data_IF_253049949664
#
_entry.id   IF_253049949664
#
_cell.length_a   1.000
_cell.length_b   1.000
_cell.length_c   1.000
_cell.angle_alpha   90.00
_cell.angle_beta   90.00
_cell.angle_gamma   90.00
#
_symmetry.space_group_name_H-M   'P 1'
#
loop_
_entity.id
_entity.type
_entity.pdbx_description
1 polymer ?
#
# COMPACT_ATOMS: atom_id res chain seq x y z
N UNK A 1 43.38 -2.82 11.28
CA UNK A 1 42.65 -3.46 9.45
C UNK A 1 41.46 -3.62 9.85
N UNK A 2 40.58 -2.53 9.15
CA UNK A 2 39.46 -2.59 8.92
C UNK A 2 38.89 -3.61 8.72
N UNK A 3 37.11 -3.73 9.32
CA UNK A 3 36.45 -4.68 8.97
C UNK A 3 34.41 -3.91 9.39
N UNK A 4 34.27 -2.48 8.43
CA UNK A 4 33.13 -1.58 9.53
C UNK A 4 31.82 -2.80 9.07
N UNK A 5 30.91 -2.66 9.63
CA UNK A 5 29.37 -3.17 9.41
C UNK A 5 29.10 -1.99 8.66
N UNK A 6 28.72 -2.74 7.45
CA UNK A 6 27.97 -1.90 6.84
C UNK A 6 26.21 -1.79 6.78
N UNK A 7 25.58 -0.41 6.95
CA UNK A 7 24.39 -0.28 7.04
C UNK A 7 23.51 -1.24 5.53
N UNK A 8 22.23 -1.69 6.48
CA UNK A 8 21.20 -2.56 5.35
C UNK A 8 20.73 -0.87 4.54
N UNK A 9 20.24 -0.64 2.94
CA UNK A 9 19.97 0.07 2.61
C UNK A 9 17.92 0.54 2.30
N UNK A 10 17.80 1.17 3.33
CA UNK A 10 16.31 1.44 3.36
C UNK A 10 15.79 1.52 1.75
N UNK A 11 15.26 0.44 1.45
CA UNK A 11 14.46 0.62 0.10
C UNK A 11 12.89 1.71 0.23
N UNK A 12 13.78 2.79 0.19
CA UNK A 12 12.87 3.59 0.15
C UNK A 12 12.66 4.08 -1.81
N UNK A 13 11.51 4.77 -2.07
CA UNK A 13 10.99 5.01 -3.28
C UNK A 13 10.70 3.85 -4.28
N UNK A 14 9.49 3.44 -3.83
CA UNK A 14 8.81 3.58 -4.86
C UNK A 14 7.34 4.16 -5.13
N UNK A 15 6.91 5.10 -5.71
CA UNK A 15 6.58 6.06 -5.58
C UNK A 15 5.09 5.88 -4.95
N UNK A 16 5.10 7.00 -4.33
CA UNK A 16 3.98 6.89 -3.08
C UNK A 16 2.97 7.78 -3.79
N UNK A 17 2.01 6.78 -4.70
CA UNK A 17 0.78 7.54 -5.18
C UNK A 17 0.22 8.09 -3.90
N UNK A 18 -0.30 9.62 -4.40
CA UNK A 18 -0.93 10.33 -3.86
C UNK A 18 -2.31 9.98 -3.58
N UNK A 19 -2.73 10.37 -2.24
CA UNK A 19 -4.07 10.36 -1.97
C UNK A 19 -4.73 10.94 -2.40
N UNK A 20 -5.40 11.50 -3.65
CA UNK A 20 -6.18 11.62 -4.41
C UNK A 20 -7.04 10.93 -5.13
N UNK A 21 -8.36 10.89 -4.81
CA UNK A 21 -9.59 10.69 -5.75
C UNK A 21 -9.21 10.69 -7.08
N UNK A 22 -8.47 9.95 -7.84
CA UNK A 22 -8.45 9.59 -9.50
C UNK A 22 -8.79 8.30 -9.99
N UNK A 23 -8.97 8.19 -10.57
CA UNK A 23 -9.77 6.65 -11.39
C UNK A 23 -10.68 6.25 -11.28
N UNK A 24 -11.43 6.26 -10.70
CA UNK A 24 -12.64 5.27 -10.71
C UNK A 24 -12.67 4.14 -12.00
N UNK A 25 -11.20 4.34 -13.01
CA UNK A 25 -10.91 3.26 -13.86
C UNK A 25 -9.16 2.78 -13.79
N UNK A 26 -9.20 2.25 -12.03
CA UNK A 26 -8.17 1.41 -11.69
C UNK A 26 -8.77 0.17 -11.78
N UNK A 27 -8.66 -0.96 -12.84
CA UNK A 27 -8.73 -2.15 -13.09
C UNK A 27 -8.69 -3.05 -11.27
N UNK A 28 -9.83 -3.55 -10.93
CA UNK A 28 -9.80 -4.20 -9.78
C UNK A 28 -8.94 -5.06 -8.76
N UNK A 29 -8.13 -5.31 -9.97
CA UNK A 29 -7.17 -6.23 -9.97
C UNK A 29 -5.75 -5.67 -9.35
N UNK A 30 -5.18 -4.54 -9.76
CA UNK A 30 -4.56 -3.41 -9.55
C UNK A 30 -4.75 -3.45 -8.04
N UNK A 31 -5.94 -3.07 -7.39
CA UNK A 31 -6.11 -2.58 -6.25
C UNK A 31 -6.06 -3.37 -5.44
N UNK A 32 -6.30 -4.63 -5.87
CA UNK A 32 -6.06 -6.10 -5.17
C UNK A 32 -4.61 -6.48 -4.53
N UNK A 33 -4.02 -6.41 -5.73
CA UNK A 33 -2.51 -6.40 -5.77
C UNK A 33 -1.56 -5.60 -4.63
N UNK A 34 -2.46 -4.34 -4.94
CA UNK A 34 -1.46 -3.44 -4.18
C UNK A 34 -2.15 -3.25 -2.32
N UNK A 35 -3.37 -3.71 -2.46
CA UNK A 35 -3.54 -4.19 -1.01
C UNK A 35 -2.45 -5.26 -0.59
N UNK A 36 -2.39 -6.41 -0.78
CA UNK A 36 -2.24 -7.71 -0.68
C UNK A 36 -0.44 -6.60 -0.44
N UNK A 37 0.20 -6.64 -1.19
CA UNK A 37 1.76 -6.01 -1.11
C UNK A 37 1.39 -4.87 0.02
N UNK A 38 0.96 -4.27 -0.32
CA UNK A 38 1.13 -2.73 1.33
C UNK A 38 0.29 -3.53 2.53
N UNK A 39 -0.26 -4.80 2.74
CA UNK A 39 -0.74 -5.37 3.88
C UNK A 39 0.70 -6.32 4.26
N UNK A 40 1.23 -6.61 2.86
CA UNK A 40 2.39 -7.32 3.65
C UNK A 40 3.48 -6.68 3.81
N UNK A 41 4.02 -5.84 3.62
CA UNK A 41 4.90 -4.48 4.06
C UNK A 41 4.54 -4.13 5.50
N UNK A 42 3.08 -4.10 5.84
CA UNK A 42 2.48 -3.88 7.28
C UNK A 42 2.63 -4.90 8.37
N UNK A 43 2.14 -6.25 7.70
CA UNK A 43 2.87 -7.36 8.73
C UNK A 43 4.19 -7.42 9.16
N UNK A 44 5.34 -7.01 7.90
CA UNK A 44 6.75 -6.97 8.30
C UNK A 44 7.05 -5.93 9.21
N UNK A 45 6.44 -4.97 9.23
CA UNK A 45 6.62 -3.58 9.72
C UNK A 45 6.12 -3.50 11.05
N UNK A 46 5.37 -4.40 11.39
CA UNK A 46 4.29 -4.48 13.16
C UNK A 46 5.61 -6.03 13.54
N UNK A 47 6.52 -6.58 12.78
CA UNK A 47 7.21 -7.78 13.56
C UNK A 47 8.26 -6.93 13.66
N UNK A 48 8.82 -5.73 13.01
CA UNK A 48 10.30 -5.17 13.40
C UNK A 48 9.97 -4.35 14.68
N UNK A 49 8.76 -3.57 14.56
CA UNK A 49 8.70 -2.78 15.61
C UNK A 49 7.93 -3.78 17.16
N UNK A 50 7.30 -5.11 17.04
CA UNK A 50 7.28 -6.00 18.00
C UNK A 50 8.50 -6.43 18.49
N UNK A 51 9.69 -6.64 17.79
CA UNK A 51 10.55 -7.59 18.41
C UNK A 51 11.80 -6.33 17.87
N UNK A 52 11.85 -4.95 18.61
CA UNK A 52 13.42 -4.20 18.16
C UNK A 52 14.40 -4.43 19.00
N UNK A 53 15.47 -4.54 18.50
CA UNK A 53 16.69 -4.74 19.54
C UNK A 53 16.85 -3.17 19.97
N UNK A 54 17.20 -2.60 21.12
CA UNK A 54 16.96 -1.49 21.96
C UNK A 54 19.34 -1.29 22.02
N UNK A 55 19.56 -1.07 21.25
CA UNK A 55 20.70 -0.62 21.39
C UNK A 55 21.85 -0.36 22.43
N UNK A 56 21.23 0.35 23.30
CA UNK A 56 21.35 0.75 24.42
C UNK A 56 21.61 0.18 25.41
N UNK A 57 20.65 -1.15 25.89
CA UNK A 57 20.26 -2.28 26.58
C UNK A 57 20.81 -3.46 26.21
N UNK A 58 20.59 -3.43 24.72
CA UNK A 58 20.74 -4.79 24.50
C UNK A 58 19.97 -5.80 24.38
N UNK A 59 18.98 -5.41 24.78
CA UNK A 59 17.39 -6.23 24.81
C UNK A 59 16.57 -6.10 23.63
N UNK A 60 16.17 -6.99 23.18
CA UNK A 60 15.00 -7.29 22.65
C UNK A 60 13.25 -6.78 22.49
N UNK A 61 12.92 -6.31 22.74
CA UNK A 61 11.07 -5.93 23.13
C UNK A 61 10.42 -4.95 22.15
N UNK A 62 9.09 -4.49 22.14
CA UNK A 62 8.55 -3.81 21.30
C UNK A 62 8.56 -2.11 21.66
N UNK A 63 8.64 -1.56 20.65
CA UNK A 63 8.98 0.01 20.27
C UNK A 63 8.05 0.53 19.87
N UNK A 64 7.86 0.98 20.80
CA UNK A 64 6.68 2.32 20.43
C UNK A 64 6.65 3.37 19.43
N UNK A 65 7.82 4.06 19.30
CA UNK A 65 8.14 5.23 18.47
C UNK A 65 7.71 4.46 17.12
N UNK A 66 8.44 3.27 16.85
CA UNK A 66 8.48 2.23 15.73
C UNK A 66 7.11 1.96 14.83
N UNK A 67 6.63 1.52 15.51
CA UNK A 67 5.33 1.28 15.66
C UNK A 67 4.30 2.59 15.24
N UNK A 68 4.06 3.77 16.00
CA UNK A 68 3.66 4.87 15.64
C UNK A 68 4.14 5.65 14.88
N UNK A 69 5.43 6.00 13.64
CA UNK A 69 5.80 5.94 12.77
C UNK A 69 5.57 5.87 11.46
N UNK A 70 5.83 3.84 12.08
CA UNK A 70 5.09 2.94 10.07
C UNK A 70 3.79 2.46 10.61
N UNK A 71 2.85 2.41 11.63
CA UNK A 71 2.01 1.95 11.70
C UNK A 71 0.72 2.66 12.20
N UNK A 72 1.10 3.42 12.97
CA UNK A 72 -0.40 3.93 13.85
C UNK A 72 -0.52 5.13 13.52
N UNK A 73 -0.05 5.89 12.30
CA UNK A 73 -0.25 7.51 11.55
C UNK A 73 -0.93 6.88 10.49
N UNK A 74 -0.60 5.36 9.98
CA UNK A 74 -1.07 5.04 8.40
C UNK A 74 -2.04 3.56 8.62
N UNK A 75 -3.21 4.84 9.13
CA UNK A 75 -4.55 3.43 9.59
C UNK A 75 -5.00 2.55 7.86
N UNK A 76 -4.43 2.90 7.25
CA UNK A 76 -4.42 2.54 6.02
C UNK A 76 -3.93 0.92 5.58
N UNK A 77 -2.44 1.08 6.23
CA UNK A 77 -1.76 0.11 5.90
C UNK A 77 -2.41 -1.37 6.79
N UNK A 78 -2.78 -0.87 8.62
CA UNK A 78 -3.56 -1.30 8.89
C UNK A 78 -4.83 -2.22 8.17
N UNK A 79 -5.37 -1.40 7.85
CA UNK A 79 -6.73 -1.85 6.73
C UNK A 79 -6.50 -2.96 6.27
N UNK A 80 -5.13 -2.89 5.54
CA UNK A 80 -4.31 -3.30 4.40
C UNK A 80 -4.06 -4.92 5.15
N UNK A 81 -3.54 -4.64 6.46
CA UNK A 81 -3.17 -5.99 6.72
C UNK A 81 -4.39 -7.05 7.47
N UNK A 82 -5.52 -6.44 7.74
CA UNK A 82 -7.11 -6.76 7.89
C UNK A 82 -7.06 -7.74 7.00
N UNK A 83 -7.04 -7.07 5.60
CA UNK A 83 -7.73 -7.85 4.40
C UNK A 83 -6.75 -8.35 3.68
N UNK A 84 -5.22 -8.53 4.09
CA UNK A 84 -4.91 -9.78 4.26
C UNK A 84 -5.04 -11.32 4.89
N UNK A 85 -5.20 -11.29 6.05
CA UNK A 85 -5.86 -11.92 7.14
C UNK A 85 -6.74 -12.48 6.82
N UNK A 86 -8.16 -11.71 6.31
CA UNK A 86 -8.71 -12.58 5.18
C UNK A 86 -8.95 -13.03 4.44
N UNK A 87 -8.41 -12.43 3.58
CA UNK A 87 -7.78 -13.29 1.88
C UNK A 87 -7.08 -14.74 2.30
N UNK A 88 -5.94 -14.43 3.49
CA UNK A 88 -5.58 -16.14 3.55
C UNK A 88 -6.57 -16.89 4.39
N UNK A 89 -7.32 -16.37 5.38
CA UNK A 89 -8.48 -17.41 6.03
C UNK A 89 -9.28 -17.62 5.15
N UNK A 90 -10.01 -16.96 4.09
CA UNK A 90 -10.42 -17.31 3.06
C UNK A 90 -9.83 -18.52 2.52
N UNK A 91 -8.65 -18.60 1.59
CA UNK A 91 -7.82 -19.73 0.81
C UNK A 91 -7.83 -20.75 1.71
N UNK A 92 -7.55 -20.94 3.32
CA UNK A 92 -7.38 -21.78 4.07
C UNK A 92 -8.87 -22.64 4.75
N UNK A 93 -9.77 -21.92 4.19
CA UNK A 93 -11.28 -22.61 4.76
C UNK A 93 -11.53 -23.12 3.33
N UNK A 94 -11.54 -22.82 2.25
CA UNK A 94 -11.78 -22.88 1.00
C UNK A 94 -10.88 -24.51 0.61
N UNK A 95 -9.67 -24.61 1.03
CA UNK A 95 -8.67 -25.59 0.90
C UNK A 95 -9.14 -26.69 2.08
N UNK A 96 -9.77 -26.72 3.13
CA UNK A 96 -10.02 -27.53 3.99
C UNK A 96 -10.69 -28.92 3.71
N UNK A 97 -11.87 -29.14 2.75
CA UNK A 97 -11.65 -30.28 2.33
C UNK A 97 -11.34 -31.16 1.58
N UNK A 98 -10.11 -31.01 0.43
CA UNK A 98 -8.75 -30.83 -0.12
C UNK A 98 -7.62 -31.71 0.97
N UNK A 99 -7.75 -31.18 1.84
CA UNK A 99 -6.95 -31.91 3.00
C UNK A 99 -6.87 -32.91 3.37
N UNK A 100 -7.90 -33.80 3.22
CA UNK A 100 -8.79 -35.15 3.99
C UNK A 100 -7.81 -35.97 3.79
N UNK A 101 -7.53 -36.36 1.91
CA UNK A 101 -6.33 -37.40 1.77
C UNK A 101 -4.93 -36.83 1.77
N UNK A 102 -4.78 -35.98 2.04
CA UNK A 102 -3.09 -35.25 2.21
C UNK A 102 -2.55 -35.82 3.44
N UNK A 103 -0.96 -36.52 2.83
CA UNK A 103 -0.26 -36.88 3.33
C UNK A 103 1.17 -35.73 3.95
N UNK A 104 1.41 -35.54 4.97
CA UNK A 104 1.86 -34.19 5.21
C UNK A 104 3.60 -35.06 5.42
N UNK A 105 3.64 -36.09 6.38
CA UNK A 105 5.09 -36.76 6.57
C UNK A 105 4.55 -38.11 6.20
N UNK A 106 5.17 -39.20 5.25
CA UNK A 106 5.44 -40.44 5.06
C UNK A 106 6.79 -40.88 6.08
N UNK A 107 7.62 -40.68 6.16
CA UNK A 107 8.81 -41.15 7.70
C UNK A 107 7.95 -40.97 9.09
N UNK A 108 6.93 -40.69 9.59
CA UNK A 108 6.56 -40.76 10.55
C UNK A 108 4.63 -40.90 10.77
N UNK A 109 4.09 -41.76 10.80
CA UNK A 109 2.77 -41.63 10.83
C UNK A 109 2.27 -40.90 12.28
N UNK A 110 3.12 -40.92 13.09
CA UNK A 110 1.99 -39.98 14.34
C UNK A 110 2.16 -38.79 14.05
N UNK A 111 3.32 -38.06 13.47
CA UNK A 111 3.56 -36.67 13.39
C UNK A 111 2.55 -36.23 12.44
N UNK A 112 2.25 -36.96 11.26
CA UNK A 112 1.33 -37.08 10.54
C UNK A 112 0.12 -36.93 10.62
N UNK A 113 -0.31 -37.78 11.16
CA UNK A 113 -1.76 -37.71 11.83
C UNK A 113 -1.98 -36.56 12.95
N UNK A 114 -1.01 -36.13 13.81
CA UNK A 114 -1.09 -35.26 14.83
C UNK A 114 -1.10 -33.72 13.75
N UNK A 115 -0.56 -33.47 12.86
CA UNK A 115 -0.28 -31.93 11.65
C UNK A 115 -1.79 -32.04 11.23
N UNK A 116 -1.87 -33.13 10.93
CA UNK A 116 -3.23 -33.19 9.48
C UNK A 116 -4.76 -32.95 10.78
N UNK A 117 -4.36 -33.24 11.90
CA UNK A 117 -5.29 -32.84 12.78
C UNK A 117 -5.55 -31.61 13.00
N UNK A 118 -4.77 -30.81 13.25
CA UNK A 118 -3.90 -29.71 13.58
C UNK A 118 -4.19 -28.75 12.29
N UNK A 119 -3.83 -28.90 11.17
CA UNK A 119 -4.44 -28.37 9.81
C UNK A 119 -6.04 -28.37 9.68
N UNK A 120 -6.16 -29.44 10.03
CA UNK A 120 -8.12 -29.54 9.51
C UNK A 120 -8.53 -28.69 10.32
N UNK A 121 -8.38 -28.85 12.12
CA UNK A 121 -8.78 -28.12 13.29
C UNK A 121 -8.66 -26.59 12.80
N UNK A 122 -7.83 -25.78 12.15
CA UNK A 122 -7.52 -24.50 11.94
C UNK A 122 -8.65 -24.14 10.58
N UNK A 123 -8.30 -25.24 9.48
CA UNK A 123 -9.73 -25.06 8.12
C UNK A 123 -10.66 -24.72 8.58
N UNK A 124 -11.18 -25.89 9.37
CA UNK A 124 -12.67 -26.09 9.99
C UNK A 124 -12.98 -24.78 10.94
N UNK A 125 -12.36 -23.89 11.72
CA UNK A 125 -12.41 -22.71 11.81
C UNK A 125 -12.57 -21.37 11.06
N UNK A 126 -11.59 -21.57 10.43
CA UNK A 126 -11.41 -20.72 9.43
C UNK A 126 -13.04 -21.01 8.36
N UNK A 127 -13.51 -22.20 8.08
CA UNK A 127 -15.04 -22.39 7.30
C UNK A 127 -15.95 -21.59 8.39
N UNK A 128 -15.94 -21.62 10.00
CA UNK A 128 -17.35 -21.02 10.44
C UNK A 128 -17.46 -19.90 10.41
N UNK A 129 -16.40 -18.83 9.78
CA UNK A 129 -16.27 -17.27 9.81
C UNK A 129 -17.34 -16.84 8.45
N UNK A 130 -18.22 -16.32 8.51
CA UNK A 130 -18.76 -15.79 7.26
C UNK A 130 -18.02 -15.19 6.89
N UNK A 131 -18.09 -15.10 5.15
CA UNK A 131 -17.51 -14.79 4.11
C UNK A 131 -17.57 -12.98 4.27
N UNK A 132 -16.28 -12.76 4.74
CA UNK A 132 -15.93 -11.12 4.82
C UNK A 132 -15.42 -10.74 3.20
N UNK A 133 -15.08 -11.77 2.42
CA UNK A 133 -14.86 -11.48 0.72
C UNK A 133 -15.78 -11.91 -0.11
N UNK A 134 -16.37 -10.93 -0.99
CA UNK A 134 -17.36 -11.22 -2.29
C UNK A 134 -16.55 -11.79 -3.17
N UNK A 135 -16.38 -12.92 -3.77
CA UNK A 135 -15.64 -13.27 -4.52
C UNK A 135 -16.09 -12.79 -5.89
N UNK A 136 -17.51 -12.89 -6.14
CA UNK A 136 -17.77 -12.79 -7.37
C UNK A 136 -17.32 -11.24 -7.72
N UNK A 137 -17.19 -10.41 -6.57
CA UNK A 137 -16.92 -8.79 -7.52
C UNK A 137 -15.77 -9.30 -7.45
N UNK A 138 -14.55 -9.82 -7.04
CA UNK A 138 -13.20 -9.88 -7.60
C UNK A 138 -12.76 -10.75 -8.57
N UNK A 139 -14.06 -11.64 -9.12
CA UNK A 139 -13.86 -12.49 -9.89
C UNK A 139 -14.51 -13.10 -10.79
N UNK A 140 -16.02 -11.97 -11.19
CA UNK A 140 -16.75 -12.24 -12.22
C UNK A 140 -16.19 -11.52 -13.09
N UNK A 141 -15.71 -12.37 -14.53
CA UNK A 141 -15.79 -12.18 -15.93
C UNK A 141 -14.96 -13.20 -16.62
N UNK A 142 -15.17 -13.12 -17.90
CA UNK A 142 -14.52 -14.33 -18.94
C UNK A 142 -13.34 -14.17 -18.66
N UNK A 143 -12.52 -13.44 -18.28
CA UNK A 143 -11.14 -13.03 -18.40
C UNK A 143 -10.62 -13.70 -17.38
N UNK A 144 -10.48 -14.74 -16.32
CA UNK A 144 -10.58 -15.67 -15.24
C UNK A 144 -8.56 -15.86 -15.55
N UNK A 145 -8.92 -16.83 -16.93
CA UNK A 145 -6.87 -17.17 -17.02
C UNK A 145 -5.86 -16.30 -17.05
N UNK A 146 -6.52 -14.70 -17.74
CA UNK A 146 -5.63 -14.17 -18.25
C UNK A 146 -4.93 -13.20 -16.55
N UNK A 147 -5.80 -12.79 -15.88
CA UNK A 147 -6.10 -12.41 -14.48
C UNK A 147 -5.02 -13.35 -13.66
N UNK A 148 -5.42 -14.59 -14.16
CA UNK A 148 -4.43 -15.57 -12.74
C UNK A 148 -3.46 -15.22 -13.00
N UNK A 149 -2.69 -14.63 -14.56
CA UNK A 149 -2.08 -15.29 -15.00
C UNK A 149 -0.65 -14.12 -14.84
N UNK A 150 -1.72 -12.92 -14.95
CA UNK A 150 -1.21 -11.44 -14.44
C UNK A 150 -0.49 -11.69 -12.81
N UNK A 151 -2.02 -11.80 -12.03
CA UNK A 151 -1.14 -12.20 -10.78
C UNK A 151 0.24 -13.18 -10.44
N UNK A 152 -0.28 -14.08 -11.20
CA UNK A 152 1.26 -15.21 -11.01
C UNK A 152 2.43 -15.06 -11.54
N UNK A 153 2.50 -13.90 -12.41
CA UNK A 153 4.01 -12.89 -13.03
C UNK A 153 3.95 -12.45 -12.23
N UNK A 154 3.55 -11.13 -11.80
CA UNK A 154 3.54 -10.05 -10.63
C UNK A 154 3.92 -10.79 -9.25
N UNK A 155 3.62 -12.14 -8.96
CA UNK A 155 4.04 -12.60 -7.71
C UNK A 155 5.71 -12.97 -8.38
N UNK A 156 5.94 -13.67 -8.84
CA UNK A 156 6.79 -13.86 -9.82
C UNK A 156 7.83 -12.85 -9.72
N UNK A 157 7.55 -11.79 -10.25
CA UNK A 157 8.68 -10.61 -10.18
C UNK A 157 8.90 -10.06 -8.67
N UNK A 158 7.92 -9.93 -7.93
CA UNK A 158 7.73 -9.53 -6.52
C UNK A 158 9.60 -10.91 -6.12
N UNK A 159 8.99 -11.95 -6.19
CA UNK A 159 9.83 -13.51 -5.56
C UNK A 159 11.56 -12.92 -5.99
N UNK A 160 11.79 -12.18 -7.01
CA UNK A 160 12.80 -12.33 -7.43
C UNK A 160 13.69 -11.05 -6.97
N UNK A 161 12.57 -10.18 -6.99
CA UNK A 161 13.07 -8.86 -6.40
C UNK A 161 13.97 -9.20 -4.49
N UNK A 162 13.08 -9.70 -3.78
CA UNK A 162 13.40 -10.95 -2.95
C UNK A 162 14.61 -11.60 -2.90
N UNK A 163 15.01 -11.71 -4.49
CA UNK A 163 16.51 -12.19 -4.13
C UNK A 163 17.64 -11.22 -3.87
N UNK A 164 17.18 -10.03 -4.34
CA UNK A 164 17.92 -8.49 -4.44
C UNK A 164 17.89 -8.19 -2.59
N UNK A 165 17.53 -8.62 -1.58
CA UNK A 165 17.44 -8.57 -0.39
C UNK A 165 18.68 -9.05 0.31
N UNK A 166 19.58 -8.35 0.90
CA UNK A 166 20.83 -8.84 1.70
C UNK A 166 20.74 -9.27 2.90
N UNK A 167 19.11 -8.84 3.38
CA UNK A 167 19.44 -9.80 4.68
C UNK A 167 19.07 -11.30 4.65
N UNK A 168 19.41 -12.02 5.32
CA UNK A 168 19.11 -13.95 5.12
C UNK A 168 17.54 -13.65 5.26
N UNK A 169 17.25 -13.71 6.75
CA UNK A 169 16.13 -14.00 7.18
C UNK A 169 14.84 -12.95 6.83
N UNK A 170 15.22 -11.40 5.99
CA UNK A 170 14.25 -10.46 5.45
C UNK A 170 13.90 -11.28 4.25
N UNK A 171 15.06 -12.30 3.32
CA UNK A 171 15.04 -12.52 2.31
C UNK A 171 14.23 -14.22 2.43
N UNK A 172 14.37 -14.79 3.86
CA UNK A 172 13.48 -16.08 3.67
C UNK A 172 12.03 -15.70 4.08
N UNK A 173 11.54 -14.67 4.97
CA UNK A 173 10.58 -14.45 5.23
C UNK A 173 9.59 -13.54 4.22
N UNK A 174 10.36 -12.94 3.27
CA UNK A 174 9.48 -12.39 2.25
C UNK A 174 9.28 -13.33 1.11
N UNK A 175 10.06 -14.19 1.11
CA UNK A 175 9.97 -14.88 0.13
C UNK A 175 8.96 -15.86 0.01
N UNK A 176 9.03 -16.84 1.89
CA UNK A 176 7.73 -17.53 2.38
C UNK A 176 6.51 -17.03 2.10
N UNK A 177 6.66 -15.48 2.64
CA UNK A 177 5.11 -14.67 2.36
C UNK A 177 4.56 -14.30 1.28
N UNK A 178 5.49 -14.38 -0.28
CA UNK A 178 5.18 -13.68 -1.21
C UNK A 178 4.43 -15.43 -1.89
N UNK A 179 5.36 -16.19 -1.62
CA UNK A 179 4.87 -17.80 -2.33
C UNK A 179 3.53 -17.99 -1.82
N UNK A 180 2.88 -17.55 0.19
CA UNK A 180 1.72 -17.59 0.80
C UNK A 180 0.56 -17.12 0.02
N UNK A 181 0.93 -16.06 -0.54
CA UNK A 181 -0.12 -15.06 -0.60
C UNK A 181 -0.38 -15.70 -2.19
N UNK A 182 0.68 -16.12 -3.08
CA UNK A 182 0.57 -16.30 -4.66
C UNK A 182 -0.25 -17.65 -4.31
N UNK A 183 0.01 -18.42 -3.32
CA UNK A 183 -0.91 -20.12 -2.63
C UNK A 183 -2.27 -20.04 -2.52
N UNK A 184 -2.44 -18.59 -1.37
CA UNK A 184 -3.79 -18.49 -1.33
C UNK A 184 -4.95 -17.59 -2.46
N UNK A 185 -4.23 -17.03 -3.12
CA UNK A 185 -4.63 -16.42 -4.62
C UNK A 185 -5.06 -17.75 -5.64
N UNK A 186 -3.73 -18.79 -5.99
CA UNK A 186 -3.79 -20.02 -6.48
C UNK A 186 -5.56 -20.52 -6.14
N UNK A 187 -5.69 -20.97 -4.96
CA UNK A 187 -7.23 -21.63 -4.22
C UNK A 187 -8.20 -20.69 -4.42
N UNK A 188 -7.88 -19.59 -4.53
CA UNK A 188 -8.88 -18.75 -4.60
C UNK A 188 -9.57 -18.93 -6.08
N UNK A 189 -8.56 -18.98 -6.76
CA UNK A 189 -8.69 -18.91 -8.54
C UNK A 189 -9.45 -20.49 -8.98
N UNK A 190 -8.51 -21.25 -8.36
CA UNK A 190 -8.48 -22.74 -8.97
C UNK A 190 -9.44 -23.66 -8.26
N UNK A 191 -10.06 -23.56 -7.29
CA UNK A 191 -10.82 -24.00 -6.68
C UNK A 191 -12.80 -23.92 -6.72
N UNK A 192 -12.56 -23.01 -6.98
CA UNK A 192 -14.02 -22.32 -7.71
C UNK A 192 -14.36 -22.56 -8.88
N UNK A 193 -13.60 -23.18 -9.90
CA UNK A 193 -14.28 -23.73 -11.30
C UNK A 193 -14.52 -25.18 -11.40
N UNK A 194 -16.30 -25.29 -11.40
CA UNK A 194 -16.77 -25.97 -11.92
C UNK A 194 -16.56 -27.00 -13.01
N UNK A 195 -15.36 -26.55 -14.24
CA UNK A 195 -15.18 -26.78 -15.53
C UNK A 195 -13.77 -27.51 -15.05
N UNK A 196 -13.11 -27.45 -14.25
CA UNK A 196 -11.86 -27.92 -13.75
C UNK A 196 -12.08 -29.61 -14.01
N UNK A 197 -12.36 -29.89 -15.20
CA UNK A 197 -12.56 -31.25 -15.57
C UNK A 197 -12.01 -31.59 -16.93
N UNK A 198 -10.44 -32.75 -16.66
CA UNK A 198 -9.72 -33.13 -17.29
C UNK A 198 -10.71 -34.46 -17.50
N UNK A 199 -12.05 -34.60 -19.09
CA UNK A 199 -12.66 -35.15 -19.30
C UNK A 199 -13.56 -35.50 -18.33
N UNK A 200 -14.18 -36.94 -17.56
CA UNK A 200 -15.36 -36.67 -16.36
C UNK A 200 -14.82 -36.75 -15.24
N UNK A 201 -13.63 -36.97 -14.94
CA UNK A 201 -13.07 -36.35 -13.48
C UNK A 201 -12.49 -35.18 -12.68
N UNK A 202 -13.29 -34.59 -12.06
CA UNK A 202 -12.67 -33.50 -11.23
C UNK A 202 -11.28 -33.48 -10.67
N UNK A 203 -10.18 -33.10 -11.11
CA UNK A 203 -8.76 -32.67 -11.21
C UNK A 203 -8.78 -32.27 -9.78
N UNK A 204 -8.45 -32.60 -8.70
CA UNK A 204 -8.24 -32.04 -7.24
C UNK A 204 -7.12 -31.15 -7.88
N UNK A 205 -6.98 -29.51 -7.57
CA UNK A 205 -6.10 -28.94 -7.97
C UNK A 205 -4.49 -29.34 -7.17
N UNK A 206 -3.77 -29.63 -7.35
CA UNK A 206 -2.07 -30.11 -6.99
C UNK A 206 -1.71 -29.00 -6.71
N UNK A 207 -1.54 -29.36 -4.76
CA UNK A 207 -0.26 -27.77 -4.39
C UNK A 207 0.74 -28.75 -3.51
N UNK A 208 1.87 -28.16 -4.34
CA UNK A 208 3.18 -28.63 -3.67
C UNK A 208 3.18 -28.64 -2.34
N UNK A 209 4.06 -29.46 -1.64
CA UNK A 209 4.28 -29.39 -0.14
C UNK A 209 4.79 -27.98 0.27
N UNK A 210 5.83 -27.23 -0.64
CA UNK A 210 6.10 -25.94 -0.08
C UNK A 210 4.86 -24.93 -0.51
N UNK A 211 3.97 -25.02 -1.45
CA UNK A 211 2.73 -24.11 -1.13
C UNK A 211 2.08 -23.92 -0.16
N UNK A 212 1.91 -25.01 0.65
CA UNK A 212 1.30 -25.56 1.61
C UNK A 212 1.89 -25.11 3.16
N UNK A 213 2.93 -25.33 2.85
CA UNK A 213 3.83 -24.58 3.91
C UNK A 213 4.26 -23.58 4.55
N UNK A 214 4.26 -22.65 2.92
CA UNK A 214 4.02 -21.21 2.71
C UNK A 214 2.89 -20.54 3.23
N UNK A 215 1.84 -21.23 2.80
CA UNK A 215 0.76 -20.66 3.08
C UNK A 215 0.00 -20.34 4.69
N UNK A 216 0.42 -21.51 5.28
CA UNK A 216 0.26 -21.81 6.81
C UNK A 216 1.02 -20.57 7.58
N UNK A 217 2.57 -20.77 7.13
CA UNK A 217 3.47 -19.93 7.67
C UNK A 217 2.99 -18.33 7.95
N UNK A 218 2.42 -18.35 6.60
CA UNK A 218 1.86 -16.61 5.94
C UNK A 218 0.99 -16.31 6.95
N UNK A 219 -0.35 -17.06 7.00
CA UNK A 219 -1.17 -16.83 7.94
C UNK A 219 -1.04 -16.71 9.53
N UNK A 220 0.23 -17.68 9.83
CA UNK A 220 0.63 -17.51 11.73
C UNK A 220 1.11 -16.20 11.56
N UNK A 221 1.75 -15.66 10.49
CA UNK A 221 3.22 -14.27 10.74
C UNK A 221 1.90 -13.18 10.37
N UNK A 222 1.07 -13.72 9.55
CA UNK A 222 -0.11 -12.33 9.65
C UNK A 222 -1.10 -12.40 10.68
N UNK A 223 -1.49 -13.39 11.10
CA UNK A 223 -2.23 -13.41 12.62
C UNK A 223 -0.69 -12.49 13.67
N UNK A 224 0.11 -13.57 14.04
CA UNK A 224 0.73 -12.61 14.68
C UNK A 224 1.29 -11.28 14.58
N UNK A 225 1.67 -10.68 13.84
CA UNK A 225 1.05 -9.44 13.42
C UNK A 225 -0.39 -8.64 13.69
N UNK A 226 -1.33 -9.11 13.88
CA UNK A 226 -2.71 -8.29 14.15
C UNK A 226 -2.44 -8.54 15.71
N UNK A 227 -2.01 -9.50 16.07
CA UNK A 227 -2.34 -9.52 18.06
C UNK A 227 -1.26 -8.39 18.55
N UNK A 228 0.19 -8.22 17.97
CA UNK A 228 1.26 -7.55 17.66
C UNK A 228 0.31 -6.10 17.68
N UNK A 229 -0.04 -5.36 16.57
CA UNK A 229 -1.02 -4.29 16.10
C UNK A 229 -1.80 -4.33 17.81
N UNK A 230 -2.85 -5.12 18.20
CA UNK A 230 -3.61 -5.10 19.15
C UNK A 230 -2.67 -4.55 20.30
N UNK A 231 -1.72 -5.87 21.08
CA UNK A 231 -0.61 -5.08 21.85
C UNK A 231 0.07 -3.30 21.76
N UNK A 232 -0.02 -3.23 20.51
CA UNK A 232 0.29 -1.78 20.44
C UNK A 232 -0.59 -0.81 20.60
N UNK A 233 -1.51 -1.20 20.08
CA UNK A 233 -2.60 -0.23 20.62
C UNK A 233 -3.15 -0.09 21.93
N UNK A 234 -3.20 -1.08 22.62
CA UNK A 234 -3.00 -1.05 24.48
C UNK A 234 -2.02 -0.54 24.96
N UNK A 235 -0.53 -0.51 24.25
CA UNK A 235 0.10 0.20 24.94
C UNK A 235 -0.03 2.25 24.53
N UNK A 236 -0.44 2.19 23.66
CA UNK A 236 -0.51 3.88 23.18
C UNK A 236 -1.85 4.43 23.43
N UNK A 237 -3.06 3.54 23.83
CA UNK A 237 -3.76 4.07 24.86
C UNK A 237 -3.38 4.18 26.10
N UNK A 238 -2.78 3.54 26.62
CA UNK A 238 -1.81 3.73 28.39
C UNK A 238 -0.79 4.66 28.44
N UNK A 239 -0.35 5.05 27.03
CA UNK A 239 0.68 6.68 27.05
C UNK A 239 -0.59 7.57 26.97
N UNK A 240 -1.47 7.90 26.52
CA UNK A 240 -2.54 8.80 25.84
C UNK A 240 -3.55 9.27 26.88
N UNK A 241 -3.96 8.26 27.53
CA UNK A 241 -4.82 8.19 29.00
C UNK A 241 -3.57 8.72 29.96
N UNK A 242 -2.22 8.28 30.40
CA UNK A 242 -1.45 9.51 31.30
C UNK A 242 -1.47 10.85 30.64
N UNK A 243 -1.36 11.05 29.36
CA UNK A 243 -1.59 12.22 29.01
C UNK A 243 -2.86 13.24 28.87
N UNK A 244 -3.94 12.81 28.81
CA UNK A 244 -5.12 13.06 29.15
C UNK A 244 -5.78 13.84 27.74
N UNK A 245 -4.98 12.96 26.52
CA UNK A 245 -5.98 13.54 25.29
C UNK A 245 -6.39 12.10 24.69
N UNK A 246 -8.06 11.90 24.84
CA UNK A 246 -8.10 11.07 23.82
C UNK A 246 -7.95 11.02 22.80
N UNK A 247 -6.82 10.74 21.62
CA UNK A 247 -6.62 10.28 20.39
C UNK A 247 -7.89 9.30 19.97
N UNK A 248 -9.26 9.60 19.70
CA UNK A 248 -9.73 8.32 18.56
C UNK A 248 -9.43 8.07 17.80
N UNK A 249 -9.02 7.07 17.33
CA UNK A 249 -8.13 7.00 16.04
C UNK A 249 -9.75 6.62 15.72
N UNK A 250 -10.31 7.26 14.49
CA UNK A 250 -11.54 7.53 13.66
C UNK A 250 -11.24 6.34 12.83
N UNK A 251 -12.24 5.11 13.31
CA UNK A 251 -11.77 3.79 11.59
C UNK A 251 -12.64 4.50 10.64
N UNK A 252 -11.89 4.01 9.31
CA UNK A 252 -12.63 4.46 8.33
C UNK A 252 -14.35 4.36 8.04
N UNK A 253 -14.95 3.62 9.16
CA UNK A 253 -16.05 3.12 9.04
C UNK A 253 -17.10 4.54 9.90
N UNK A 254 -16.50 5.10 10.67
CA UNK A 254 -17.06 6.37 11.01
C UNK A 254 -16.41 7.68 10.05
N UNK A 255 -15.66 7.23 9.25
CA UNK A 255 -15.78 8.61 7.94
C UNK A 255 -16.59 8.68 7.35
N UNK A 256 -17.00 7.06 7.10
CA UNK A 256 -18.10 6.84 5.91
C UNK A 256 -19.42 6.45 6.58
N UNK A 257 -19.88 7.59 7.61
CA UNK A 257 -21.38 7.82 8.19
C UNK A 257 -22.00 8.36 7.69
N UNK A 258 -23.30 8.03 7.09
CA UNK A 258 -24.39 8.74 6.12
C UNK A 258 -24.31 9.21 4.79
N UNK A 259 -23.94 8.07 3.68
CA UNK A 259 -24.72 8.35 2.51
C UNK A 259 -25.90 7.57 2.33
N UNK A 260 -26.87 7.04 3.34
CA UNK A 260 -27.92 6.43 2.89
C UNK A 260 -28.74 7.43 1.59
N UNK A 261 -28.23 7.33 0.03
CA UNK A 261 -28.91 7.96 -0.66
C UNK A 261 -30.09 7.17 -0.41
N UNK A 262 -32.02 7.59 -0.23
CA UNK A 262 -32.85 7.22 -0.72
C UNK A 262 -33.16 6.87 -1.94
N UNK A 263 -33.88 5.63 -2.36
CA UNK A 263 -33.78 4.96 -3.67
C UNK A 263 -34.70 6.54 -4.69
N UNK A 264 -33.98 6.41 -5.72
CA UNK A 264 -34.65 6.52 -7.51
C UNK A 264 -34.64 5.99 -8.44
N UNK A 265 -35.48 5.32 -8.59
CA UNK A 265 -35.50 4.33 -10.05
C UNK A 265 -34.40 4.98 -11.36
N UNK A 266 -33.47 4.83 -11.73
CA UNK A 266 -33.37 4.64 -12.34
C UNK A 266 -34.04 4.05 -13.87
N UNK A 267 -34.83 4.88 -14.46
CA UNK A 267 -35.58 4.76 -16.32
C UNK A 267 -34.22 4.74 -16.89
N UNK A 268 -33.81 3.72 -17.84
CA UNK A 268 -32.64 3.90 -18.79
C UNK A 268 -33.75 5.44 -20.25
N UNK A 269 -32.65 6.12 -20.11
CA UNK A 269 -32.76 7.11 -21.37
C UNK A 269 -31.50 6.79 -22.20
N UNK A 270 -31.79 5.92 -23.19
CA UNK A 270 -31.64 5.69 -24.80
C UNK A 270 -32.57 6.63 -25.38
N UNK A 271 -31.91 7.38 -25.85
CA UNK A 271 -32.83 8.54 -26.40
C UNK A 271 -32.69 10.09 -25.79
N UNK A 272 -31.41 11.01 -26.35
CA UNK A 272 -31.89 12.25 -26.45
C UNK A 272 -31.00 12.75 -27.43
N UNK A 273 -31.28 13.87 -28.27
CA UNK A 273 -30.75 14.32 -29.39
C UNK A 273 -29.77 15.31 -29.15
N UNK A 274 -28.31 15.57 -29.66
CA UNK A 274 -27.56 16.56 -30.06
C UNK A 274 -27.96 18.57 -30.26
N UNK A 275 -29.05 18.48 -29.83
CA UNK A 275 -29.88 19.80 -30.41
C UNK A 275 -30.01 20.65 -28.86
N UNK A 276 -30.34 20.26 -27.47
CA UNK A 276 -30.51 20.21 -26.67
C UNK A 276 -29.07 21.03 -25.43
N UNK A 277 -28.30 20.70 -25.97
CA UNK A 277 -26.58 20.94 -25.61
C UNK A 277 -25.71 22.40 -25.81
N UNK A 278 -26.47 23.35 -26.65
CA UNK A 278 -26.29 24.00 -27.09
C UNK A 278 -26.76 25.86 -26.71
N UNK A 279 -27.63 26.12 -25.53
CA UNK A 279 -27.73 27.15 -25.12
C UNK A 279 -28.43 27.05 -23.22
N UNK A 280 -27.17 27.43 -22.64
CA UNK A 280 -27.10 28.82 -21.87
C UNK A 280 -26.00 28.88 -20.91
N UNK A 281 -26.19 30.03 -20.86
CA UNK A 281 -24.74 31.22 -20.58
C UNK A 281 -23.63 31.36 -19.71
N UNK A 282 -22.80 31.85 -19.90
CA UNK A 282 -21.90 32.64 -18.93
C UNK A 282 -22.36 33.61 -17.65
N UNK A 283 -21.56 32.92 -16.20
CA UNK A 283 -22.17 34.38 -15.73
C UNK A 283 -20.56 34.40 -15.12
N UNK A 284 -19.69 35.45 -15.15
CA UNK A 284 -19.05 35.68 -14.33
C UNK A 284 -19.40 36.39 -13.25
N UNK A 285 -18.83 36.02 -12.64
CA UNK A 285 -18.95 37.24 -10.74
C UNK A 285 -17.98 36.48 -9.56
N UNK A 286 -16.58 36.92 -9.68
CA UNK A 286 -15.54 36.98 -9.07
C UNK A 286 -15.80 36.86 -7.54
N UNK A 287 -15.70 35.91 -6.70
CA UNK A 287 -15.72 35.77 -5.35
C UNK A 287 -14.10 35.52 -4.89
N UNK A 288 -13.22 36.71 -4.37
CA UNK A 288 -12.09 36.48 -3.72
C UNK A 288 -12.22 36.30 -2.49
N UNK A 289 -11.35 35.24 -2.38
CA UNK A 289 -10.93 34.64 -0.95
C UNK A 289 -9.55 34.24 -0.92
N UNK A 290 -8.64 34.62 -0.58
CA UNK A 290 -7.27 35.22 -0.51
C UNK A 290 -7.18 34.05 1.03
N UNK A 291 -5.58 33.69 1.08
CA UNK A 291 -5.13 32.89 2.00
C UNK A 291 -4.59 31.17 1.91
N UNK A 292 -4.47 30.44 0.26
CA UNK A 292 -3.42 29.28 0.69
C UNK A 292 -1.92 29.05 0.43
N UNK A 293 -0.72 29.33 0.95
CA UNK A 293 0.62 29.44 0.54
C UNK A 293 0.68 28.01 -0.41
N UNK A 294 1.50 27.69 -0.69
CA UNK A 294 2.24 26.99 -1.61
C UNK A 294 1.80 26.08 -2.79
N UNK A 295 1.20 26.96 -4.10
CA UNK A 295 0.57 26.38 -5.09
C UNK A 295 1.81 25.85 -5.70
N UNK A 296 2.04 24.21 -5.84
CA UNK A 296 3.01 23.59 -7.06
C UNK A 296 2.75 24.01 -8.35
N UNK A 297 3.63 24.70 -8.96
CA UNK A 297 3.54 25.21 -10.36
C UNK A 297 3.21 24.45 -11.46
N UNK A 298 3.90 23.02 -11.16
CA UNK A 298 3.36 21.72 -11.82
C UNK A 298 2.06 21.58 -12.11
N UNK A 299 1.29 21.85 -11.15
CA UNK A 299 -0.20 21.68 -11.43
C UNK A 299 -0.44 22.98 -12.12
N UNK A 300 -0.07 24.35 -11.90
CA UNK A 300 -0.52 25.26 -12.20
C UNK A 300 -0.84 24.91 -14.00
N UNK A 301 0.54 24.62 -14.02
CA UNK A 301 0.81 24.37 -16.17
C UNK A 301 0.42 22.65 -16.45
N UNK A 302 -0.05 22.01 -15.75
CA UNK A 302 -0.80 21.01 -16.26
C UNK A 302 -2.24 21.17 -16.25
N UNK A 303 -2.73 21.99 -15.79
CA UNK A 303 -4.10 22.27 -15.84
C UNK A 303 -4.45 23.56 -16.75
N UNK A 304 -2.89 24.02 -16.85
CA UNK A 304 -3.23 25.28 -18.23
C UNK A 304 -2.77 24.34 -19.17
N UNK A 305 -2.37 23.51 -19.76
CA UNK A 305 -2.45 22.46 -20.45
C UNK A 305 -3.52 21.41 -21.14
N UNK A 306 -4.09 21.19 -19.64
CA UNK A 306 -5.47 20.84 -19.92
C UNK A 306 -6.29 21.04 -20.68
N UNK A 307 -6.64 22.56 -20.14
CA UNK A 307 -7.41 23.87 -20.72
C UNK A 307 -7.20 23.29 -22.24
N UNK A 308 -5.77 23.40 -22.68
CA UNK A 308 -5.09 23.62 -23.91
C UNK A 308 -5.97 22.83 -24.99
N UNK A 309 -6.12 21.53 -25.12
CA UNK A 309 -6.56 20.39 -25.86
C UNK A 309 -8.01 20.15 -25.92
N UNK A 310 -8.69 21.37 -25.02
CA UNK A 310 -10.20 21.41 -25.31
C UNK A 310 -10.69 22.54 -26.16
N UNK A 311 -9.76 23.46 -26.53
CA UNK A 311 -10.29 24.75 -27.11
C UNK A 311 -9.36 24.95 -28.25
N UNK A 312 -10.47 25.34 -29.45
CA UNK A 312 -10.00 25.76 -30.75
C UNK A 312 -9.78 27.69 -30.66
N UNK A 313 -8.54 28.18 -30.05
CA UNK A 313 -8.74 29.04 -29.70
C UNK A 313 -8.15 30.33 -30.91
N UNK A 314 -7.84 31.45 -30.76
CA UNK A 314 -7.60 32.53 -31.51
C UNK A 314 -5.69 32.98 -31.29
N UNK A 315 -5.13 33.77 -31.99
CA UNK A 315 -4.00 33.76 -32.12
C UNK A 315 -3.43 34.52 -31.41
N UNK A 316 -4.51 35.45 -30.82
CA UNK A 316 -4.13 36.77 -29.39
C UNK A 316 -4.54 36.22 -28.33
N UNK A 317 -5.50 35.56 -28.21
CA UNK A 317 -5.73 34.63 -26.57
C UNK A 317 -4.78 33.77 -26.54
N UNK A 318 -4.20 32.82 -27.00
CA UNK A 318 -3.12 32.02 -27.39
C UNK A 318 -1.95 32.77 -26.43
N UNK A 319 -1.08 33.67 -27.30
CA UNK A 319 0.01 34.65 -26.73
C UNK A 319 -0.59 35.08 -25.54
N UNK A 320 -1.93 36.05 -25.15
CA UNK A 320 -2.04 36.50 -23.59
C UNK A 320 -2.16 35.25 -22.67
N UNK A 321 -2.54 34.12 -22.85
CA UNK A 321 -2.01 32.79 -21.61
C UNK A 321 -0.94 32.37 -21.96
N UNK A 322 0.00 32.61 -22.79
CA UNK A 322 1.45 31.89 -22.06
C UNK A 322 2.19 33.33 -21.68
N UNK A 323 1.95 34.27 -22.07
CA UNK A 323 2.23 35.57 -21.15
C UNK A 323 2.24 35.13 -19.87
N UNK A 324 0.92 34.98 -19.39
CA UNK A 324 0.51 35.04 -18.17
C UNK A 324 1.19 33.82 -17.43
N UNK A 325 1.23 32.85 -18.21
CA UNK A 325 2.21 31.28 -17.37
C UNK A 325 3.56 32.29 -16.86
N UNK A 326 4.37 33.03 -18.24
CA UNK A 326 5.81 32.91 -17.60
C UNK A 326 5.75 34.00 -16.98
N UNK A 327 4.56 34.76 -17.13
CA UNK A 327 4.75 35.88 -15.81
C UNK A 327 4.85 35.42 -14.40
N UNK A 328 3.60 34.69 -14.18
CA UNK A 328 3.62 33.52 -12.70
C UNK A 328 5.17 32.71 -12.77
N UNK A 329 5.71 32.70 -13.80
CA UNK A 329 6.85 31.70 -13.68
C UNK A 329 8.37 32.22 -13.70
N UNK A 330 8.53 33.72 -13.54
CA UNK A 330 9.18 35.10 -13.72
C UNK A 330 9.33 35.49 -11.82
N UNK A 331 7.87 35.66 -11.32
CA UNK A 331 7.25 35.86 -9.91
C UNK A 331 7.89 34.63 -8.88
N UNK A 332 7.62 33.85 -9.54
CA UNK A 332 8.05 32.76 -8.76
C UNK A 332 9.83 32.60 -8.62
N UNK A 333 10.19 32.27 -9.21
CA UNK A 333 11.57 32.46 -9.46
C UNK A 333 12.59 33.54 -8.80
N UNK A 334 11.78 34.47 -8.81
CA UNK A 334 12.05 35.82 -7.97
C UNK A 334 12.12 35.76 -6.91
N UNK A 335 10.92 35.05 -6.39
CA UNK A 335 10.98 35.01 -4.77
C UNK A 335 11.95 33.69 -4.05
N UNK A 336 12.00 32.57 -5.17
CA UNK A 336 12.56 31.57 -4.53
C UNK A 336 14.28 32.31 -4.49
N UNK A 337 14.36 33.06 -5.71
CA UNK A 337 15.69 33.62 -5.12
C UNK A 337 15.77 34.51 -4.35
N UNK A 338 14.93 35.25 -4.16
CA UNK A 338 14.82 36.27 -2.38
C UNK A 338 14.98 35.18 -1.06
N UNK A 339 14.04 34.27 -1.42
CA UNK A 339 14.31 32.81 -0.01
C UNK A 339 15.65 32.51 -0.24
N UNK A 340 16.21 32.07 -0.96
CA UNK A 340 17.42 31.30 -1.05
C UNK A 340 18.78 31.72 -0.30
N UNK A 341 19.07 32.73 0.15
CA UNK A 341 20.09 33.48 1.24
C UNK A 341 19.72 32.92 2.56
N UNK A 342 18.56 32.55 2.81
CA UNK A 342 18.10 32.39 4.19
C UNK A 342 18.20 31.00 4.37
N UNK A 343 17.82 29.96 3.11
CA UNK A 343 18.23 28.94 3.05
C UNK A 343 19.41 28.06 3.10
N UNK A 344 20.10 28.96 2.44
CA UNK A 344 21.38 28.93 2.32
C UNK A 344 22.12 29.02 3.53
N UNK A 345 21.90 30.25 4.51
CA UNK A 345 22.50 30.40 5.75
C UNK A 345 21.78 29.41 6.84
N UNK A 346 20.63 28.69 6.83
CA UNK A 346 20.65 27.46 7.74
C UNK A 346 20.66 26.24 7.23
N UNK A 347 21.80 25.86 6.25
CA UNK A 347 22.65 24.90 5.13
C UNK A 347 24.03 25.00 5.92
N UNK A 348 24.32 25.98 5.86
CA UNK A 348 25.53 26.50 6.12
C UNK A 348 25.68 26.51 7.60
N UNK A 349 24.89 26.91 8.51
CA UNK A 349 24.80 26.63 10.20
C UNK A 349 24.55 25.61 10.41
N UNK A 350 24.01 25.04 9.77
CA UNK A 350 23.74 23.18 9.79
C UNK A 350 25.29 22.22 9.67
N UNK A 351 25.82 22.78 8.89
CA UNK A 351 26.47 21.95 8.04
C UNK A 351 28.06 22.19 8.88
N UNK A 352 28.36 23.49 9.33
CA UNK A 352 28.92 23.73 10.60
C UNK A 352 29.26 23.55 11.82
N UNK A 353 27.48 23.34 12.19
CA UNK A 353 27.56 22.88 14.00
C UNK A 353 27.41 20.98 13.54
N UNK A 354 27.24 20.61 12.44
CA UNK A 354 27.68 19.20 12.61
C UNK A 354 29.10 19.04 12.00
N UNK A 355 30.03 20.21 11.56
CA UNK A 355 31.91 19.45 11.51
C UNK A 355 31.95 20.26 13.30
N UNK A 356 31.19 21.04 13.49
CA UNK A 356 32.13 21.37 15.24
C UNK A 356 31.92 20.25 15.88
N UNK A 357 30.98 19.27 16.06
CA UNK A 357 30.43 18.48 16.58
C UNK A 357 31.25 17.44 16.43
N UNK A 358 31.82 17.20 14.81
CA UNK A 358 32.58 16.30 14.57
C UNK A 358 34.51 16.31 15.24
N UNK A 359 34.27 17.69 15.43
CA UNK A 359 35.61 18.17 16.02
C UNK A 359 36.00 18.20 17.07
N UNK A 360 34.73 18.07 17.86
CA UNK A 360 34.90 17.94 19.25
C UNK A 360 34.29 16.49 19.96
N UNK A 361 34.28 16.07 18.84
CA UNK A 361 33.86 13.91 19.48
C UNK A 361 32.99 13.71 19.66
N UNK A 362 31.82 15.25 19.25
CA UNK A 362 30.40 14.41 20.13
C UNK A 362 29.41 13.71 18.86
N UNK A 363 28.14 13.44 18.73
CA UNK A 363 27.24 12.35 17.74
C UNK A 363 26.75 13.94 16.88
N UNK A 364 27.37 13.42 15.28
CA UNK A 364 26.86 14.38 14.55
C UNK A 364 25.30 14.16 14.58
N UNK A 365 24.93 15.19 14.25
CA UNK A 365 23.34 15.61 14.57
C UNK A 365 22.94 15.38 12.77
N UNK A 366 21.28 14.12 12.47
CA UNK A 366 21.04 13.75 11.32
C UNK A 366 20.93 15.44 10.36
N UNK A 367 20.77 15.51 9.05
CA UNK A 367 20.80 15.93 8.31
C UNK A 367 19.22 16.69 7.87
N UNK A 368 19.10 18.35 8.15
CA UNK A 368 17.76 18.82 7.76
C UNK A 368 17.44 18.93 6.91
N UNK A 369 18.23 18.97 5.65
CA UNK A 369 17.95 19.23 4.13
C UNK A 369 18.48 18.44 3.46
N UNK A 370 17.79 18.02 2.49
CA UNK A 370 18.20 16.95 0.96
C UNK A 370 17.93 17.65 -0.52
N UNK A 371 18.77 17.31 -1.37
CA UNK A 371 18.57 17.67 -2.67
C UNK A 371 17.27 17.06 -2.94
N UNK A 372 16.03 17.68 -3.67
CA UNK A 372 15.40 17.42 -4.52
C UNK A 372 16.08 17.38 -6.00
N UNK A 373 15.46 16.27 -6.47
CA UNK A 373 15.75 15.61 -8.15
C UNK A 373 15.07 16.97 -8.82
N UNK A 374 16.12 17.85 -9.52
CA UNK A 374 16.09 18.63 -10.44
C UNK A 374 15.19 18.01 -11.86
N UNK A 375 14.21 18.33 -12.40
CA UNK A 375 13.23 17.76 -13.32
C UNK A 375 13.99 17.83 -14.89
N UNK A 376 14.75 16.53 -15.50
CA UNK A 376 14.88 17.14 -16.72
C UNK A 376 14.29 17.48 -17.55
N UNK A 377 14.95 18.07 -18.50
CA UNK A 377 14.19 19.03 -19.62
C UNK A 377 12.87 18.29 -20.25
N UNK A 378 13.58 16.63 -20.72
CA UNK A 378 12.56 16.10 -21.11
C UNK A 378 10.68 15.76 -20.44
N UNK A 379 10.67 16.45 -18.94
CA UNK A 379 9.30 16.34 -18.34
C UNK A 379 8.91 17.81 -18.61
N UNK A 380 9.27 18.79 -19.14
CA UNK A 380 8.97 20.20 -19.46
C UNK A 380 8.32 20.04 -20.96
N UNK A 381 8.55 19.45 -21.57
CA UNK A 381 8.41 19.18 -23.53
C UNK A 381 7.25 17.66 -23.49
#
# INVERSE_FOLDING_TARGET
MQGGAKHAPLLGNAPSAETGFENEDECLEKRVFYRVVSGMHASISAHICQDSLNQLTGQWGPNLTCYRERLHEHPERISNLYFNYALVVRAVAKLGPYLNDYTYCSGDPTQDAETKSKVLAISAQAAREPNIFDESQMFVNGEGPSLKEDFRNRFRNISRMMDCVGCDKCRLWGKLQTNGYGTALKVLFEFDNPHALEGDVQVKPQLKRTELVALFNTLARISSSLDAVGKFRDLVDAEDGKKGGKYHVITDRERLGRQQVPGKSYKASSDKTEKERRESPMDDEDEYDGEDEDEDIQKVINDARMRRDTTQESAWEAICNETWIIYRIVLYIFKQWISFPKVAWNIFTNEVSRLWYNYIGLPIPMRTWGWKRVPSPEEFF
#
